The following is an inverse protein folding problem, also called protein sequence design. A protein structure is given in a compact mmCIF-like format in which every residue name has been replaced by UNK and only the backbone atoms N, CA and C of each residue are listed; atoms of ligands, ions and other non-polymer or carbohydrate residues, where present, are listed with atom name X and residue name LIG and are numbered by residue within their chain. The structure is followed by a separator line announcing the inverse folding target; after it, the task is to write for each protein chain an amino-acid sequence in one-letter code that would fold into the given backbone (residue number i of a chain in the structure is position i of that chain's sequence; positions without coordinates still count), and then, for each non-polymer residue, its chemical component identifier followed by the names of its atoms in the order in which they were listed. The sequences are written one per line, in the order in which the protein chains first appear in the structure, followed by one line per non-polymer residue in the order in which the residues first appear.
data_IF_475055110644
#
_entry.id   IF_475055110644
#
_cell.length_a   1.000
_cell.length_b   1.000
_cell.length_c   1.000
_cell.angle_alpha   90.00
_cell.angle_beta   90.00
_cell.angle_gamma   90.00
#
_symmetry.space_group_name_H-M   'P 1'
#
loop_
_entity.id
_entity.type
_entity.pdbx_description
1 polymer ?
#
# COMPACT_ATOMS: atom_id res chain seq x y z
N UNK A 1 13.49 12.62 27.33
CA UNK A 1 14.41 13.48 26.51
C UNK A 1 14.08 13.73 24.79
N UNK A 2 14.67 14.88 24.38
CA UNK A 2 14.05 15.17 23.40
C UNK A 2 15.79 14.84 22.90
N UNK A 3 15.64 14.85 21.23
CA UNK A 3 16.52 14.39 20.45
C UNK A 3 16.63 15.47 19.31
N UNK A 4 17.49 16.35 18.77
CA UNK A 4 17.79 16.87 17.77
C UNK A 4 18.03 16.59 16.48
N UNK A 5 17.76 16.84 15.63
CA UNK A 5 18.13 16.20 14.83
C UNK A 5 17.72 17.08 13.06
N UNK A 6 18.99 17.42 11.95
CA UNK A 6 18.43 17.75 11.09
C UNK A 6 17.33 17.13 9.82
N UNK A 7 16.68 17.98 9.71
CA UNK A 7 15.37 17.87 8.91
C UNK A 7 15.25 16.47 7.80
N UNK A 8 16.42 16.40 6.88
CA UNK A 8 16.28 15.26 6.04
C UNK A 8 16.72 13.83 7.05
N UNK A 9 16.68 14.13 8.49
CA UNK A 9 17.30 12.59 8.80
C UNK A 9 16.05 11.86 9.78
N UNK A 10 14.91 12.75 9.59
CA UNK A 10 13.39 12.56 10.82
C UNK A 10 13.12 11.47 10.51
N UNK A 11 12.69 11.05 9.27
CA UNK A 11 11.88 9.89 8.71
C UNK A 11 12.48 8.39 9.08
N UNK A 12 13.80 8.83 8.58
CA UNK A 12 14.77 7.54 9.10
C UNK A 12 14.71 7.48 10.69
N UNK A 13 14.76 8.66 11.23
CA UNK A 13 14.86 8.40 12.97
C UNK A 13 13.28 7.90 13.25
N UNK A 14 12.36 8.11 12.76
CA UNK A 14 11.16 8.07 13.36
C UNK A 14 11.43 6.53 12.89
N UNK A 15 11.39 6.02 11.67
CA UNK A 15 11.48 4.48 11.20
C UNK A 15 12.19 3.84 11.92
N UNK A 16 13.31 3.92 12.71
CA UNK A 16 14.20 3.16 13.27
C UNK A 16 13.57 2.89 14.75
N UNK A 17 12.71 3.92 14.95
CA UNK A 17 11.86 3.49 16.40
C UNK A 17 11.22 1.67 16.28
N UNK A 18 11.00 1.47 15.14
CA UNK A 18 10.62 -0.09 14.93
C UNK A 18 11.76 -0.85 14.95
N UNK A 19 11.97 -1.87 15.41
CA UNK A 19 12.82 -3.29 15.53
C UNK A 19 13.84 -3.63 13.67
N UNK A 20 14.80 -3.09 13.76
CA UNK A 20 15.24 -3.66 12.24
C UNK A 20 14.46 -4.63 11.90
N UNK A 21 13.87 -5.06 10.55
CA UNK A 21 13.41 -6.54 10.18
C UNK A 21 14.15 -6.76 8.55
N UNK A 22 14.35 -7.49 8.17
CA UNK A 22 14.86 -7.97 6.53
C UNK A 22 13.74 -8.05 5.77
N UNK A 23 14.06 -7.35 4.68
CA UNK A 23 12.50 -7.39 3.92
C UNK A 23 12.34 -9.20 3.59
N UNK A 24 10.83 -9.25 3.51
CA UNK A 24 10.17 -10.56 3.14
C UNK A 24 11.00 -11.05 1.69
N UNK A 25 10.68 -12.16 1.37
CA UNK A 25 10.39 -12.66 0.20
C UNK A 25 9.57 -11.78 -0.91
N UNK A 26 9.61 -12.05 -2.15
CA UNK A 26 8.87 -11.96 -3.20
C UNK A 26 8.83 -10.91 -3.74
N UNK A 27 8.06 -10.05 -4.66
CA UNK A 27 8.05 -8.67 -5.64
C UNK A 27 6.31 -7.81 -5.16
N UNK A 28 7.09 -6.78 -5.67
CA UNK A 28 6.26 -5.52 -5.10
C UNK A 28 4.69 -6.02 -6.23
N UNK A 29 3.54 -6.38 -5.32
CA UNK A 29 1.97 -6.51 -5.59
C UNK A 29 1.30 -5.72 -5.53
N UNK A 30 0.66 -5.01 -6.39
CA UNK A 30 -0.47 -3.59 -6.43
C UNK A 30 -1.89 -4.70 -7.28
N UNK A 31 -3.00 -4.64 -6.36
CA UNK A 31 -3.97 -5.09 -6.62
C UNK A 31 -5.13 -4.34 -6.08
N UNK A 32 -6.28 -4.15 -7.29
CA UNK A 32 -7.13 -3.04 -7.13
C UNK A 32 -8.12 -3.58 -5.95
N UNK A 33 -8.30 -2.78 -4.52
CA UNK A 33 -9.51 -2.42 -3.57
C UNK A 33 -10.72 -3.06 -4.17
N UNK A 34 -11.44 -3.67 -3.73
CA UNK A 34 -13.41 -3.75 -4.41
C UNK A 34 -13.78 -2.49 -3.94
N UNK A 35 -14.11 -1.53 -4.52
CA UNK A 35 -14.83 -0.25 -4.89
C UNK A 35 -16.21 -1.03 -3.72
N UNK A 36 -16.67 0.32 -2.66
CA UNK A 36 -18.09 0.26 -2.03
C UNK A 36 -19.33 0.62 -2.74
N UNK A 37 -18.87 1.01 -4.04
CA UNK A 37 -20.12 1.69 -5.05
C UNK A 37 -20.66 0.49 -5.47
N UNK A 38 -22.12 0.78 -5.80
CA UNK A 38 -22.65 -0.38 -6.00
C UNK A 38 -22.08 -0.51 -7.89
N UNK A 39 -22.23 -1.76 -8.73
CA UNK A 39 -21.69 -1.66 -9.89
C UNK A 39 -22.97 -1.02 -10.90
N UNK A 40 -22.34 -0.20 -11.74
CA UNK A 40 -23.40 -0.05 -12.97
C UNK A 40 -24.69 -0.38 -13.16
N UNK A 41 -25.58 -0.30 -13.53
CA UNK A 41 -26.58 -0.94 -13.52
C UNK A 41 -26.29 -1.73 -15.15
N UNK A 42 -26.47 -3.12 -15.96
CA UNK A 42 -26.17 -3.58 -17.10
C UNK A 42 -26.56 -2.96 -17.76
N UNK A 43 -25.80 -2.21 -18.79
CA UNK A 43 -26.13 -2.23 -19.94
C UNK A 43 -27.08 -3.16 -20.34
N UNK A 44 -28.54 -3.03 -20.68
CA UNK A 44 -29.05 -3.75 -21.91
C UNK A 44 -28.91 -3.79 -23.46
N UNK A 45 -27.70 -4.69 -23.39
CA UNK A 45 -27.69 -5.19 -24.75
C UNK A 45 -28.14 -6.06 -24.48
N UNK A 46 -29.36 -6.38 -25.31
CA UNK A 46 -30.31 -7.57 -26.07
C UNK A 46 -29.14 -8.91 -26.81
N UNK A 47 -28.78 -9.43 -25.77
CA UNK A 47 -28.36 -11.40 -26.47
C UNK A 47 -28.57 -12.34 -25.43
N UNK A 48 -28.98 -13.04 -25.34
CA UNK A 48 -28.98 -14.81 -24.86
C UNK A 48 -28.36 -14.66 -23.14
N UNK A 49 -28.78 -14.89 -22.09
CA UNK A 49 -28.43 -16.83 -21.92
C UNK A 49 -27.23 -17.11 -20.81
N UNK A 50 -27.59 -16.79 -19.43
CA UNK A 50 -27.52 -17.44 -18.19
C UNK A 50 -25.71 -18.16 -18.21
N UNK A 51 -25.42 -17.93 -16.66
CA UNK A 51 -24.38 -17.79 -15.93
C UNK A 51 -23.04 -17.20 -16.03
N UNK A 52 -23.18 -15.85 -15.38
CA UNK A 52 -21.94 -14.65 -15.48
C UNK A 52 -21.17 -15.35 -14.19
N UNK A 53 -20.33 -16.58 -14.28
CA UNK A 53 -19.33 -16.74 -13.09
C UNK A 53 -18.24 -15.54 -13.31
N UNK A 54 -17.83 -14.66 -11.87
CA UNK A 54 -17.14 -13.50 -12.14
C UNK A 54 -15.99 -13.57 -13.60
N UNK A 55 -16.48 -12.65 -14.37
CA UNK A 55 -15.46 -12.15 -15.44
C UNK A 55 -14.95 -11.16 -15.41
N UNK A 56 -13.47 -11.70 -14.06
CA UNK A 56 -12.19 -11.58 -14.53
C UNK A 56 -11.73 -10.69 -15.95
N UNK A 57 -11.46 -9.14 -15.92
CA UNK A 57 -10.95 -8.36 -16.32
C UNK A 57 -9.35 -9.10 -17.15
N UNK A 58 -9.19 -9.28 -18.27
CA UNK A 58 -7.77 -9.70 -18.53
C UNK A 58 -6.67 -8.83 -18.64
N UNK A 59 -5.46 -8.55 -17.26
CA UNK A 59 -4.62 -8.57 -17.54
C UNK A 59 -3.80 -9.60 -18.04
N UNK A 60 -2.65 -10.27 -18.28
CA UNK A 60 -2.01 -11.19 -18.47
C UNK A 60 -2.32 -12.26 -16.96
N UNK A 61 -3.10 -13.36 -17.18
CA UNK A 61 -3.88 -14.27 -16.29
C UNK A 61 -2.71 -14.84 -15.51
N UNK A 62 -1.52 -15.40 -16.05
CA UNK A 62 -0.65 -15.98 -15.63
C UNK A 62 -0.01 -15.51 -14.77
N UNK A 63 0.39 -14.19 -15.21
CA UNK A 63 1.33 -13.41 -13.83
C UNK A 63 0.30 -12.87 -12.98
N UNK A 64 -0.44 -12.07 -13.01
CA UNK A 64 -1.54 -11.67 -12.02
C UNK A 64 -1.87 -12.40 -11.54
N UNK A 65 -2.13 -13.54 -11.95
CA UNK A 65 -2.67 -14.73 -11.29
C UNK A 65 -1.71 -15.19 -10.15
N UNK A 66 -0.38 -15.59 -10.66
CA UNK A 66 0.78 -16.06 -9.48
C UNK A 66 1.04 -15.14 -8.76
N UNK A 67 0.89 -13.54 -8.73
CA UNK A 67 1.46 -12.25 -7.52
C UNK A 67 0.23 -12.18 -6.82
N UNK A 68 -1.08 -12.70 -7.29
CA UNK A 68 -1.92 -12.45 -6.38
C UNK A 68 -1.85 -14.00 -4.79
N UNK A 69 -1.56 -14.84 -5.79
CA UNK A 69 -1.06 -16.53 -4.77
C UNK A 69 0.04 -16.25 -3.79
N UNK A 70 0.89 -15.34 -4.43
CA UNK A 70 2.27 -14.89 -3.73
C UNK A 70 1.99 -14.45 -2.50
N UNK A 71 0.69 -13.02 -2.56
CA UNK A 71 0.47 -12.63 -1.90
C UNK A 71 -0.45 -13.25 -0.41
N UNK A 72 -1.52 -14.24 -1.36
CA UNK A 72 -2.05 -14.50 -0.38
C UNK A 72 -1.12 -15.37 0.55
N UNK A 73 -0.34 -16.13 0.04
CA UNK A 73 1.18 -17.02 0.98
C UNK A 73 1.47 -15.85 2.09
N UNK A 74 2.09 -14.64 1.74
CA UNK A 74 1.93 -13.77 2.65
C UNK A 74 1.04 -13.02 3.28
N UNK A 75 0.23 -13.12 3.70
CA UNK A 75 -0.89 -13.00 4.73
C UNK A 75 -1.30 -14.60 5.49
N UNK A 76 -1.36 -15.48 5.06
CA UNK A 76 -1.53 -16.89 5.62
C UNK A 76 -0.60 -17.37 6.68
N UNK A 77 0.90 -16.54 6.51
CA UNK A 77 1.95 -16.70 7.57
C UNK A 77 1.08 -16.40 9.05
N UNK A 78 1.75 -16.35 10.21
CA UNK A 78 1.58 -15.52 11.17
C UNK A 78 2.25 -14.08 11.28
N UNK A 79 1.30 -13.44 11.64
CA UNK A 79 1.82 -11.55 11.67
C UNK A 79 2.03 -11.33 12.91
N UNK A 80 3.49 -11.36 13.05
CA UNK A 80 4.57 -10.84 14.65
C UNK A 80 4.43 -9.78 14.86
N UNK A 81 4.43 -8.81 14.13
CA UNK A 81 4.27 -7.39 14.09
C UNK A 81 3.64 -6.50 13.30
N UNK A 82 3.05 -5.14 13.33
CA UNK A 82 2.28 -4.43 12.38
C UNK A 82 2.39 -2.93 13.22
N UNK A 83 2.35 -2.00 11.83
CA UNK A 83 2.01 -0.75 12.35
C UNK A 83 1.88 0.34 11.06
N UNK A 84 1.73 1.71 11.65
CA UNK A 84 1.34 2.78 10.37
C UNK A 84 2.53 4.13 10.70
N UNK A 85 2.87 4.43 9.61
CA UNK A 85 3.66 5.84 9.68
C UNK A 85 2.56 7.00 9.10
N UNK A 86 2.04 8.23 9.31
CA UNK A 86 1.50 8.89 8.89
C UNK A 86 2.62 10.32 8.35
N UNK A 87 2.10 11.08 7.51
CA UNK A 87 2.99 11.73 7.43
C UNK A 87 1.59 13.41 7.13
N UNK A 88 1.83 14.32 7.79
CA UNK A 88 0.76 15.98 7.86
C UNK A 88 1.53 16.41 8.06
N UNK A 89 1.65 17.64 7.10
CA UNK A 89 2.06 19.21 6.43
C UNK A 89 1.03 19.87 7.32
N UNK A 90 1.57 21.51 7.76
CA UNK A 90 0.58 22.35 8.03
C UNK A 90 1.46 22.94 7.06
N UNK A 91 0.49 23.80 6.21
CA UNK A 91 0.73 25.07 5.23
C UNK A 91 0.65 26.65 5.49
N UNK A 92 1.03 27.48 4.67
CA UNK A 92 1.39 29.05 5.08
C UNK A 92 0.04 29.62 5.81
N UNK A 93 -1.25 28.92 5.32
CA UNK A 93 -2.13 29.60 5.77
C UNK A 93 -3.26 28.59 6.77
N UNK A 94 -2.34 27.77 7.62
CA UNK A 94 -2.74 26.71 8.54
C UNK A 94 -3.44 25.32 8.44
N UNK A 95 -3.90 25.39 7.00
CA UNK A 95 -4.32 24.79 6.38
C UNK A 95 -3.41 22.99 6.13
N UNK A 96 -4.12 22.20 7.10
CA UNK A 96 -3.87 20.68 7.55
C UNK A 96 -3.40 19.78 5.68
N UNK A 97 -2.57 19.50 5.64
CA UNK A 97 -2.46 18.33 3.99
C UNK A 97 -2.13 16.64 4.78
N UNK A 98 -2.68 15.99 4.35
CA UNK A 98 -2.33 14.25 4.99
C UNK A 98 -2.23 13.97 3.84
N UNK A 99 -0.77 13.03 3.73
CA UNK A 99 -0.55 11.78 2.97
C UNK A 99 -1.55 10.47 3.02
N UNK A 100 -1.50 9.66 2.21
CA UNK A 100 -1.80 8.54 2.06
C UNK A 100 -0.93 7.99 3.44
N UNK A 101 -1.89 6.80 4.55
CA UNK A 101 -1.04 6.16 5.91
C UNK A 101 0.28 5.23 4.97
N UNK A 102 1.54 5.39 5.47
CA UNK A 102 2.48 4.00 4.88
C UNK A 102 2.45 2.88 6.07
N UNK A 103 1.65 1.95 5.37
CA UNK A 103 1.10 0.68 6.82
C UNK A 103 2.91 -0.52 6.38
N UNK A 104 2.50 -1.12 7.47
CA UNK A 104 3.96 -2.29 7.67
C UNK A 104 3.89 -3.33 8.39
N UNK A 105 4.14 -4.14 8.24
CA UNK A 105 3.56 -5.66 9.27
C UNK A 105 5.12 -6.63 8.89
N UNK A 106 5.63 -7.62 10.06
CA UNK A 106 5.93 -8.48 9.81
C UNK A 106 5.28 -9.92 10.15
N UNK A 107 6.19 -10.60 9.03
CA UNK A 107 5.40 -12.16 9.33
C UNK A 107 7.12 -13.18 9.86
N UNK A 108 7.10 -13.97 10.02
CA UNK A 108 8.25 -14.78 9.91
C UNK A 108 9.13 -15.23 9.29
N UNK A 109 8.88 -14.57 7.96
CA UNK A 109 10.18 -14.08 6.35
C UNK A 109 10.69 -13.11 6.24
N UNK A 110 9.29 -11.84 7.35
CA UNK A 110 10.01 -11.00 6.84
C UNK A 110 9.29 -9.53 6.70
N UNK A 111 9.90 -8.30 6.49
CA UNK A 111 8.50 -7.45 6.82
C UNK A 111 8.60 -6.74 5.30
N UNK A 112 7.23 -6.32 5.25
CA UNK A 112 6.40 -5.87 4.06
C UNK A 112 5.73 -4.79 4.62
N UNK A 113 5.79 -3.37 3.54
CA UNK A 113 5.41 -2.25 3.38
C UNK A 113 3.83 -2.64 2.54
N UNK A 114 3.10 -1.81 3.36
CA UNK A 114 1.93 -1.46 2.48
C UNK A 114 1.15 0.24 2.51
N UNK A 115 0.34 0.66 1.38
CA UNK A 115 -0.07 1.67 0.47
C UNK A 115 -1.02 1.14 0.02
N UNK A 116 -2.29 2.01 0.07
CA UNK A 116 -3.33 2.06 -0.60
C UNK A 116 -3.02 3.55 -1.60
N UNK A 117 -3.31 3.80 -2.59
CA UNK A 117 -3.15 4.74 -3.93
C UNK A 117 -4.64 4.77 -4.50
N UNK A 118 -5.19 6.24 -4.78
CA UNK A 118 -6.35 6.10 -5.31
C UNK A 118 -5.86 6.76 -6.61
N UNK A 119 -6.72 5.89 -8.00
CA UNK A 119 -6.09 6.25 -9.28
C UNK A 119 -7.47 7.51 -9.53
N UNK A 120 -6.78 7.66 -10.93
CA UNK A 120 -7.51 8.77 -11.96
C UNK A 120 -8.87 8.69 -11.89
N UNK A 121 -8.98 7.51 -12.15
CA UNK A 121 -10.80 7.20 -12.37
C UNK A 121 -11.47 6.78 -10.70
N UNK A 122 -10.76 6.94 -9.79
CA UNK A 122 -10.95 6.91 -8.32
C UNK A 122 -11.13 4.87 -7.92
N UNK A 123 -10.88 4.49 -8.97
CA UNK A 123 -10.48 2.50 -7.96
C UNK A 123 -8.89 3.10 -6.92
N UNK A 124 -9.12 2.64 -5.81
CA UNK A 124 -8.07 2.47 -5.24
C UNK A 124 -7.49 1.14 -5.40
N UNK A 125 -6.23 1.16 -5.14
CA UNK A 125 -5.42 0.37 -5.72
C UNK A 125 -4.00 0.06 -4.13
N UNK A 126 -4.12 -1.13 -3.61
CA UNK A 126 -3.15 -1.59 -2.77
C UNK A 126 -1.86 -2.08 -3.09
N UNK A 127 -0.96 -1.68 -2.74
CA UNK A 127 0.30 -2.31 -3.17
C UNK A 127 1.03 -2.46 -1.79
N UNK A 128 1.59 -3.70 -1.87
CA UNK A 128 2.67 -4.65 -0.54
C UNK A 128 3.48 -5.07 -1.24
N UNK A 129 4.91 -4.46 -0.65
CA UNK A 129 6.31 -4.54 -1.10
C UNK A 129 7.19 -5.09 0.00
N UNK A 130 7.71 -6.09 -0.44
CA UNK A 130 9.20 -6.12 1.08
C UNK A 130 10.00 -4.97 0.99
N UNK A 131 10.13 -4.66 2.49
CA UNK A 131 10.32 -3.73 3.10
C UNK A 131 11.55 -3.68 4.03
N UNK A 132 12.80 -3.02 3.65
CA UNK A 132 12.91 -3.10 5.22
C UNK A 132 13.39 -1.02 5.93
N UNK A 133 13.42 -0.67 6.89
CA UNK A 133 13.85 0.17 7.53
C UNK A 133 13.91 1.71 6.44
N UNK A 134 15.07 1.31 5.68
CA UNK A 134 15.44 2.03 4.76
C UNK A 134 14.43 2.50 4.02
N UNK A 135 13.27 0.96 3.39
CA UNK A 135 13.03 1.30 2.31
C UNK A 135 11.44 1.92 2.42
N UNK A 136 11.34 1.77 3.90
CA UNK A 136 10.06 2.68 4.54
C UNK A 136 10.21 4.18 4.87
N UNK A 137 11.37 4.47 5.16
CA UNK A 137 11.98 5.87 5.58
C UNK A 137 11.87 6.60 3.98
N UNK A 138 12.60 5.79 2.83
CA UNK A 138 12.51 6.43 1.36
C UNK A 138 10.76 6.91 1.49
N UNK A 139 10.08 5.62 1.30
CA UNK A 139 8.49 6.07 1.22
C UNK A 139 7.96 7.24 1.71
N UNK A 140 8.31 7.25 3.26
CA UNK A 140 7.88 8.60 3.95
C UNK A 140 8.43 10.09 3.15
N UNK A 141 9.53 9.77 2.71
CA UNK A 141 10.17 11.10 2.19
C UNK A 141 9.05 11.26 0.81
N UNK A 142 8.79 10.33 0.22
CA UNK A 142 8.06 10.59 -0.80
C UNK A 142 6.58 11.22 -0.64
N UNK A 143 5.96 10.53 0.04
CA UNK A 143 4.82 11.19 0.86
C UNK A 143 4.92 12.65 1.27
N UNK A 144 6.08 12.69 2.24
CA UNK A 144 6.52 14.27 2.52
C UNK A 144 6.19 15.21 0.81
N UNK A 145 7.53 14.78 0.16
CA UNK A 145 7.51 15.75 -1.18
C UNK A 145 6.00 15.70 -1.95
N UNK A 146 5.25 14.95 -1.96
CA UNK A 146 4.12 15.23 -2.43
C UNK A 146 3.06 16.12 -1.55
N UNK A 147 3.35 16.60 -0.51
CA UNK A 147 2.57 17.17 0.32
C UNK A 147 3.10 18.59 -0.07
N UNK A 148 4.48 19.04 -0.27
CA UNK A 148 5.40 19.82 -0.17
C UNK A 148 5.61 20.64 -1.68
N UNK A 149 4.93 19.83 -2.72
CA UNK A 149 4.86 20.33 -4.15
C UNK A 149 3.62 20.72 -4.35
#
# INVERSE_FOLDING_TARGET
KVDVMRAPGLQRAIVDLVPPSRPGPGQSVTVPMPSSAPPPPPRRDDDFGEAATFTRVMAPRSTASAQVRALEAVFERPRLRAGQFGVTVRGRHGREQRAPQVGWFDNDQGRYLSQTRQGQDGQKWLTHAPADNARIAAQLAQELNGLLN
#
